data_IF_476173919995
#
_entry.id   IF_476173919995
#
_cell.length_a   1.000
_cell.length_b   1.000
_cell.length_c   1.000
_cell.angle_alpha   90.00
_cell.angle_beta   90.00
_cell.angle_gamma   90.00
#
_symmetry.space_group_name_H-M   'P 1'
#
loop_
_entity.id
_entity.type
_entity.pdbx_description
1 polymer ?
#
# COMPACT_ATOMS: atom_id res chain seq x y z
N UNK A 1 -23.08 8.46 20.36
CA UNK A 1 -22.44 8.33 19.01
C UNK A 1 -21.35 7.79 18.78
N UNK A 2 -21.44 6.57 18.27
CA UNK A 2 -20.29 5.40 18.09
C UNK A 2 -19.19 5.92 16.83
N UNK A 3 -18.04 6.26 17.01
CA UNK A 3 -16.66 6.51 16.29
C UNK A 3 -16.70 5.52 15.04
N UNK A 4 -17.17 6.40 14.12
CA UNK A 4 -16.53 5.42 12.84
C UNK A 4 -15.19 4.97 13.58
N UNK A 5 -14.99 4.04 13.01
CA UNK A 5 -13.31 3.76 12.68
C UNK A 5 -13.18 3.67 10.96
N UNK A 6 -12.50 4.43 10.87
CA UNK A 6 -11.75 5.41 9.52
C UNK A 6 -11.07 4.73 8.72
N UNK A 7 -10.70 3.41 9.72
CA UNK A 7 -9.82 2.36 8.98
C UNK A 7 -8.76 1.21 9.98
N UNK A 8 -9.34 0.45 9.32
CA UNK A 8 -8.89 -1.25 9.84
C UNK A 8 -8.25 -2.05 9.41
N UNK A 9 -7.83 -2.91 9.78
CA UNK A 9 -6.55 -3.87 9.33
C UNK A 9 -7.69 -5.45 9.11
N UNK A 10 -7.87 -6.05 7.95
CA UNK A 10 -9.51 -6.94 7.51
C UNK A 10 -8.76 -8.28 7.73
N UNK A 11 -9.48 -9.13 7.75
CA UNK A 11 -9.59 -10.34 7.70
C UNK A 11 -10.59 -11.24 6.48
N UNK A 12 -10.72 -11.90 6.16
CA UNK A 12 -10.96 -12.60 5.37
C UNK A 12 -12.83 -12.94 5.45
N UNK A 13 -13.21 -13.19 6.17
CA UNK A 13 -14.89 -13.47 6.74
C UNK A 13 -15.60 -12.00 7.06
N UNK A 14 -15.21 -10.76 6.68
CA UNK A 14 -15.50 -9.69 7.14
C UNK A 14 -15.78 -8.51 6.16
N UNK A 15 -15.13 -8.57 5.18
CA UNK A 15 -14.75 -7.80 3.83
C UNK A 15 -16.22 -7.12 3.55
N UNK A 16 -16.77 -7.87 2.94
CA UNK A 16 -18.27 -7.39 2.31
C UNK A 16 -18.71 -6.53 3.38
N UNK A 17 -18.83 -6.78 4.21
CA UNK A 17 -19.61 -6.10 5.76
C UNK A 17 -18.75 -4.87 5.95
N UNK A 18 -17.36 -4.79 5.97
CA UNK A 18 -16.39 -4.04 5.98
C UNK A 18 -16.28 -2.57 4.68
N UNK A 19 -16.71 -3.14 3.69
CA UNK A 19 -16.53 -2.27 2.40
C UNK A 19 -17.85 -1.14 2.76
N UNK A 20 -18.95 -2.31 3.05
CA UNK A 20 -20.42 -1.08 3.26
C UNK A 20 -20.20 -0.30 4.71
N UNK A 21 -18.94 -0.20 5.54
CA UNK A 21 -19.04 0.78 6.54
C UNK A 21 -17.82 1.76 6.96
N UNK A 22 -16.63 1.02 6.04
CA UNK A 22 -15.63 1.93 6.08
C UNK A 22 -15.31 3.03 5.28
N UNK A 23 -14.41 4.06 5.10
CA UNK A 23 -14.10 4.68 4.26
C UNK A 23 -12.69 4.36 3.89
N UNK A 24 -11.49 3.90 4.42
CA UNK A 24 -10.52 3.29 4.44
C UNK A 24 -10.06 1.88 4.28
N UNK A 25 -9.90 0.84 3.43
CA UNK A 25 -9.21 -0.30 4.23
C UNK A 25 -7.46 -0.61 3.70
N UNK A 26 -7.05 -1.23 5.06
CA UNK A 26 -5.85 -1.23 4.97
C UNK A 26 -5.43 -2.87 5.42
N UNK A 27 -5.04 -3.30 3.54
CA UNK A 27 -4.64 -4.57 2.81
C UNK A 27 -3.00 -4.86 3.42
N UNK A 28 -2.55 -6.20 3.95
CA UNK A 28 -1.54 -6.79 4.44
C UNK A 28 -1.38 -8.31 3.47
N UNK A 29 -1.88 -8.48 2.63
CA UNK A 29 -1.68 -9.57 1.70
C UNK A 29 -2.21 -10.36 2.48
N UNK A 30 -2.49 -10.81 3.74
CA UNK A 30 -3.19 -12.00 4.65
C UNK A 30 -4.47 -12.66 3.78
N UNK A 31 -5.65 -11.17 3.42
CA UNK A 31 -6.63 -11.66 2.63
C UNK A 31 -6.44 -12.01 1.29
N UNK A 32 -5.72 -13.45 1.18
CA UNK A 32 -6.22 -14.23 -0.14
C UNK A 32 -6.42 -15.48 0.24
N UNK A 33 -6.73 -16.33 -0.48
CA UNK A 33 -6.91 -16.21 -1.74
C UNK A 33 -8.10 -15.23 -1.90
N UNK A 34 -8.57 -14.54 -2.86
CA UNK A 34 -9.69 -13.51 -3.30
C UNK A 34 -10.74 -14.18 -3.70
N UNK A 35 -11.83 -14.10 -3.83
CA UNK A 35 -12.96 -14.24 -5.08
C UNK A 35 -12.91 -13.44 -6.31
N UNK A 36 -13.46 -13.68 -7.33
CA UNK A 36 -13.84 -12.70 -8.44
C UNK A 36 -15.05 -11.37 -7.72
N UNK A 37 -15.75 -12.51 -6.72
CA UNK A 37 -16.97 -11.01 -6.24
C UNK A 37 -16.21 -10.16 -5.45
N UNK A 38 -14.84 -10.46 -4.71
CA UNK A 38 -14.41 -9.72 -3.58
C UNK A 38 -13.47 -9.10 -4.24
N UNK A 39 -12.77 -9.01 -5.75
CA UNK A 39 -12.32 -8.44 -6.39
C UNK A 39 -12.88 -7.38 -7.09
N UNK A 40 -13.82 -7.59 -7.56
CA UNK A 40 -14.96 -6.75 -7.70
C UNK A 40 -15.66 -5.50 -6.92
N UNK A 41 -15.95 -6.18 -5.42
CA UNK A 41 -16.04 -5.34 -4.29
C UNK A 41 -15.42 -4.21 -4.41
N UNK A 42 -13.80 -4.85 -4.25
CA UNK A 42 -12.82 -3.88 -3.43
C UNK A 42 -12.32 -2.90 -4.74
N UNK A 43 -12.48 -3.46 -6.25
CA UNK A 43 -12.59 -2.59 -7.36
C UNK A 43 -13.74 -1.49 -7.33
N UNK A 44 -14.84 -1.79 -7.03
CA UNK A 44 -16.42 -1.04 -7.09
C UNK A 44 -16.23 0.04 -5.60
N UNK A 45 -15.42 -0.83 -4.49
CA UNK A 45 -14.89 0.18 -3.42
C UNK A 45 -14.51 1.81 -3.59
N UNK A 46 -12.96 1.16 -4.61
CA UNK A 46 -12.15 2.33 -4.56
C UNK A 46 -12.97 3.28 -5.66
N UNK A 47 -13.64 2.79 -6.98
CA UNK A 47 -14.23 3.74 -7.76
C UNK A 47 -15.84 4.92 -7.29
N UNK A 48 -16.17 4.39 -6.18
CA UNK A 48 -16.83 4.60 -5.41
C UNK A 48 -16.26 6.16 -4.26
N UNK A 49 -14.97 5.89 -4.17
CA UNK A 49 -14.12 6.98 -3.67
C UNK A 49 -13.42 6.19 -2.20
N UNK A 50 -13.81 5.23 -1.69
CA UNK A 50 -13.35 4.46 -1.14
C UNK A 50 -11.44 4.49 -1.21
N UNK A 51 -10.72 4.50 -0.14
CA UNK A 51 -9.78 4.60 0.19
C UNK A 51 -8.76 3.20 0.41
N UNK A 52 -7.47 2.78 -0.34
CA UNK A 52 -7.36 1.60 -0.01
C UNK A 52 -5.25 1.81 0.78
N UNK A 53 -4.88 1.34 1.45
CA UNK A 53 -3.78 1.12 1.63
C UNK A 53 -3.28 -0.12 1.74
N UNK A 54 -2.38 -0.48 1.02
CA UNK A 54 -1.50 -1.69 0.80
C UNK A 54 -0.16 -1.62 1.78
N UNK A 55 -0.04 -2.56 2.48
CA UNK A 55 1.19 -2.22 3.27
C UNK A 55 2.30 -3.55 3.25
N UNK A 56 3.29 -3.61 3.33
CA UNK A 56 4.35 -4.53 2.97
C UNK A 56 4.96 -5.13 1.67
N UNK A 57 4.58 -6.16 1.81
CA UNK A 57 4.32 -7.03 -0.10
C UNK A 57 2.63 -7.26 -1.11
N UNK A 58 2.20 -6.62 -0.12
CA UNK A 58 0.92 -6.54 -0.35
C UNK A 58 0.42 -6.26 -1.61
N UNK A 59 0.49 -4.98 -1.97
CA UNK A 59 0.36 -4.68 -3.13
C UNK A 59 1.06 -5.49 -4.55
N UNK A 60 2.24 -6.05 -4.14
CA UNK A 60 2.67 -7.24 -5.35
C UNK A 60 1.91 -8.63 -5.19
N UNK A 61 1.22 -8.73 -3.89
CA UNK A 61 0.50 -10.35 -3.97
C UNK A 61 -1.13 -10.07 -4.86
N UNK A 62 -1.64 -8.94 -4.45
CA UNK A 62 -2.91 -8.37 -4.79
C UNK A 62 -2.94 -8.21 -6.24
N UNK A 63 -1.37 -7.74 -7.17
CA UNK A 63 -1.11 -7.77 -8.28
C UNK A 63 -1.52 -8.89 -9.32
N UNK A 64 -1.11 -9.73 -8.67
CA UNK A 64 -1.62 -11.35 -8.99
C UNK A 64 -3.04 -11.40 -9.61
N UNK A 65 -3.75 -10.56 -9.01
CA UNK A 65 -5.09 -10.80 -9.43
C UNK A 65 -5.25 -9.66 -10.84
N UNK A 66 -6.49 -10.62 -11.50
CA UNK A 66 -6.60 -9.80 -12.83
C UNK A 66 -7.34 -7.75 -12.76
N UNK A 67 -8.22 -7.71 -12.16
CA UNK A 67 -8.80 -6.87 -11.75
C UNK A 67 -8.28 -5.56 -10.73
N UNK A 68 -7.87 -6.15 -9.94
CA UNK A 68 -6.45 -5.49 -9.02
C UNK A 68 -5.39 -5.45 -9.98
N UNK A 69 -4.48 -5.62 -10.71
CA UNK A 69 -3.65 -5.80 -11.50
C UNK A 69 -3.61 -4.17 -12.27
N UNK A 70 -4.80 -4.11 -12.92
CA UNK A 70 -5.39 -3.14 -13.53
C UNK A 70 -5.72 -1.58 -13.06
N UNK A 71 -6.53 -1.53 -11.40
CA UNK A 71 -6.32 -0.91 -10.38
C UNK A 71 -4.84 -0.52 -10.16
N UNK A 72 -4.08 -1.05 -9.99
CA UNK A 72 -2.92 -1.13 -8.99
C UNK A 72 -1.52 -0.47 -10.07
N UNK A 73 -1.69 -0.45 -11.32
CA UNK A 73 -0.94 -0.33 -12.49
C UNK A 73 0.15 -1.03 -12.65
N UNK A 74 1.33 -0.71 -13.47
CA UNK A 74 2.57 -1.61 -13.20
C UNK A 74 3.21 -1.17 -11.75
N UNK A 75 3.74 -1.99 -11.53
CA UNK A 75 4.17 -2.47 -10.08
C UNK A 75 5.43 -3.29 -10.61
N UNK A 76 6.72 -3.01 -10.20
CA UNK A 76 7.96 -3.79 -9.96
C UNK A 76 8.70 -3.80 -9.02
N UNK A 77 9.17 -4.71 -8.16
CA UNK A 77 9.81 -4.58 -7.11
C UNK A 77 10.70 -6.06 -6.87
N UNK A 78 10.89 -5.82 -5.39
CA UNK A 78 12.02 -7.18 -4.48
C UNK A 78 11.72 -6.60 -3.06
N UNK A 79 11.49 -7.98 -2.34
CA UNK A 79 12.04 -7.34 -0.82
C UNK A 79 13.45 -7.86 -0.68
N UNK A 80 13.83 -6.89 0.19
CA UNK A 80 15.04 -6.92 0.85
C UNK A 80 15.59 -7.95 1.85
N UNK A 81 16.66 -8.50 2.36
CA UNK A 81 16.48 -9.24 3.56
C UNK A 81 16.40 -8.27 4.53
N UNK A 82 16.15 -8.84 5.66
CA UNK A 82 16.10 -8.10 6.89
C UNK A 82 17.33 -7.24 7.36
N UNK A 83 17.37 -6.29 7.23
CA UNK A 83 18.32 -5.15 7.31
C UNK A 83 18.54 -4.10 7.92
N UNK A 84 18.92 -3.24 8.06
CA UNK A 84 18.84 -1.55 8.43
C UNK A 84 18.90 -0.87 6.78
N UNK A 85 17.75 -0.22 7.05
CA UNK A 85 17.05 0.56 5.96
C UNK A 85 16.63 2.39 6.07
N UNK A 86 17.33 3.31 5.22
CA UNK A 86 17.50 4.96 5.62
C UNK A 86 16.51 5.21 4.43
N UNK A 87 15.70 5.16 5.09
CA UNK A 87 14.15 6.14 4.72
C UNK A 87 14.42 7.96 4.45
N UNK A 88 13.97 8.34 3.21
CA UNK A 88 14.09 9.64 2.67
C UNK A 88 12.60 10.22 2.48
N UNK A 89 12.38 11.39 2.61
CA UNK A 89 11.18 11.98 2.64
C UNK A 89 11.41 12.79 1.04
N UNK A 90 10.69 12.45 0.10
CA UNK A 90 10.38 13.05 -1.06
C UNK A 90 10.22 14.46 -1.12
N UNK A 91 9.10 14.75 -0.45
CA UNK A 91 8.68 16.03 -0.59
C UNK A 91 8.79 15.99 1.17
N UNK A 92 9.20 16.84 1.84
CA UNK A 92 9.14 17.03 3.41
C UNK A 92 7.43 17.96 3.93
N UNK A 93 7.33 18.73 2.84
CA UNK A 93 6.08 18.98 3.41
C UNK A 93 4.66 18.50 2.51
N UNK A 94 4.77 17.21 2.21
CA UNK A 94 3.51 16.67 2.05
C UNK A 94 3.09 15.83 2.86
N UNK A 95 1.41 15.65 2.97
CA UNK A 95 0.58 15.95 3.76
C UNK A 95 1.23 14.78 4.83
N UNK A 96 1.36 13.58 4.23
CA UNK A 96 1.63 11.93 4.85
C UNK A 96 3.62 12.48 5.33
N UNK A 97 4.41 13.44 5.08
CA UNK A 97 5.59 13.13 5.50
C UNK A 97 6.10 14.54 6.46
N UNK A 98 4.98 15.36 6.42
CA UNK A 98 5.34 16.70 6.97
C UNK A 98 5.48 16.61 8.35
N UNK A 99 4.96 15.72 9.26
CA UNK A 99 5.39 15.46 10.92
C UNK A 99 6.55 14.25 10.66
N UNK A 100 6.94 13.75 10.35
CA UNK A 100 7.57 12.28 10.18
C UNK A 100 9.65 13.25 10.26
N UNK A 101 10.11 12.86 10.71
CA UNK A 101 12.09 12.80 10.07
C UNK A 101 11.96 13.07 9.18
N UNK A 102 12.38 13.78 8.05
CA UNK A 102 12.58 13.78 6.56
C UNK A 102 13.94 12.80 6.18
N UNK A 103 14.81 12.10 7.25
CA UNK A 103 15.27 10.39 7.29
C UNK A 103 15.19 9.94 8.41
N UNK A 104 14.75 8.69 8.25
CA UNK A 104 14.82 7.55 9.66
C UNK A 104 15.39 6.46 9.23
N UNK A 105 15.63 5.67 10.22
CA UNK A 105 16.12 4.80 10.06
C UNK A 105 15.17 3.37 10.94
N UNK A 106 14.98 2.09 9.59
CA UNK A 106 14.20 1.63 10.17
C UNK A 106 14.44 0.16 10.06
N UNK A 107 14.78 -1.04 10.47
CA UNK A 107 15.26 -2.68 10.76
C UNK A 107 14.10 -3.41 10.51
N UNK A 108 14.59 -3.99 9.18
CA UNK A 108 12.97 -4.67 8.61
C UNK A 108 13.42 -5.23 7.49
N UNK A 109 12.57 -6.25 6.80
CA UNK A 109 12.32 -6.63 5.16
C UNK A 109 11.64 -5.66 4.75
N UNK A 110 11.99 -4.82 3.49
CA UNK A 110 10.83 -4.31 2.77
C UNK A 110 11.14 -4.13 2.02
N UNK A 111 10.20 -4.10 0.79
CA UNK A 111 9.42 -4.42 -0.34
C UNK A 111 10.09 -2.72 -1.18
N UNK A 112 11.12 -2.85 -1.72
CA UNK A 112 11.49 -2.10 -2.87
C UNK A 112 10.68 -2.12 -4.31
N UNK A 113 10.47 -0.88 -4.88
CA UNK A 113 9.82 -0.38 -5.91
C UNK A 113 10.89 0.18 -6.89
N UNK A 114 11.10 -0.56 -8.15
CA UNK A 114 11.66 -0.26 -9.12
C UNK A 114 10.47 0.69 -9.84
N UNK A 115 9.10 0.88 -10.22
CA UNK A 115 8.78 1.20 -10.79
C UNK A 115 7.41 1.20 -10.21
N UNK A 116 6.78 2.54 -9.77
CA UNK A 116 5.51 2.72 -9.46
C UNK A 116 4.08 3.15 -10.98
N UNK A 117 3.23 3.51 -10.98
CA UNK A 117 1.85 3.93 -11.96
C UNK A 117 2.27 5.58 -12.24
N UNK A 118 2.24 5.91 -13.36
CA UNK A 118 2.83 6.96 -13.57
C UNK A 118 2.18 8.50 -13.42
N UNK A 119 0.91 8.12 -12.61
CA UNK A 119 0.39 9.20 -12.23
C UNK A 119 0.33 8.86 -10.30
N UNK A 120 0.90 8.37 -10.14
CA UNK A 120 1.27 7.98 -8.28
C UNK A 120 2.51 8.68 -8.19
N UNK A 121 2.48 9.28 -7.04
CA UNK A 121 3.55 10.31 -6.36
C UNK A 121 4.09 9.63 -5.34
N UNK A 122 5.87 9.62 -5.74
CA UNK A 122 6.44 8.88 -4.59
C UNK A 122 6.82 9.47 -3.28
N UNK A 123 6.12 8.66 -1.78
CA UNK A 123 6.45 9.50 -0.47
C UNK A 123 7.81 9.21 -0.15
N UNK A 124 8.38 8.55 -0.01
CA UNK A 124 9.56 7.46 0.75
C UNK A 124 10.78 6.94 -0.11
N UNK A 125 11.83 7.39 0.11
CA UNK A 125 12.84 6.56 -0.84
C UNK A 125 14.09 5.91 -0.50
N UNK A 126 14.83 5.01 -0.42
CA UNK A 126 15.67 4.44 -0.25
C UNK A 126 16.72 4.11 -1.24
N UNK A 127 18.16 3.90 -0.45
CA UNK A 127 18.99 4.08 -1.60
C UNK A 127 19.73 2.21 -1.30
N UNK A 128 19.33 1.62 -2.17
CA UNK A 128 19.81 -0.22 -2.01
C UNK A 128 21.02 -0.15 -2.99
N UNK A 129 21.96 -0.90 -2.75
CA UNK A 129 23.12 -1.49 -3.73
C UNK A 129 23.65 -0.37 -4.69
N UNK A 130 23.58 0.97 -4.37
CA UNK A 130 23.92 2.15 -4.68
C UNK A 130 22.87 3.31 -6.05
N UNK A 131 21.56 2.59 -6.30
CA UNK A 131 20.23 2.89 -6.90
C UNK A 131 19.61 2.89 -5.85
N UNK A 132 19.02 3.97 -5.91
CA UNK A 132 17.89 4.67 -5.84
C UNK A 132 16.23 3.87 -6.04
N UNK A 133 15.43 3.72 -4.75
CA UNK A 133 14.55 2.47 -4.90
C UNK A 133 13.13 3.33 -3.96
N UNK A 134 11.45 3.22 -4.33
CA UNK A 134 10.61 4.09 -3.73
C UNK A 134 10.05 2.77 -2.58
N UNK A 135 10.02 3.53 -1.16
CA UNK A 135 9.36 2.91 -0.39
C UNK A 135 8.13 2.85 -0.05
N UNK A 136 7.12 3.79 -0.50
CA UNK A 136 6.22 4.29 -0.81
C UNK A 136 5.44 5.12 -1.84
N UNK A 137 4.11 4.84 -2.20
CA UNK A 137 3.69 5.88 -3.01
C UNK A 137 2.12 6.07 -2.81
N UNK A 138 1.93 7.07 -2.94
CA UNK A 138 0.11 7.30 -3.25
C UNK A 138 -0.56 7.12 -4.92
#
# INVERSE_FOLDING_TARGET
MPYLQDALVTSRSTLSSRLATQRVLILDGSIIPLTLEEEQALCAFVEHGGGIVFVGNAAETYRSYQLLSELLGPLRGFCTPRCEIIARAVESNHFLTRRADATFAIKDEVYLLEQIPVDAEAIWYTTWQYVSYTLAYT
#
